data_IF_372294981878
#
_entry.id   IF_372294981878
#
_cell.length_a   1.000
_cell.length_b   1.000
_cell.length_c   1.000
_cell.angle_alpha   90.00
_cell.angle_beta   90.00
_cell.angle_gamma   90.00
#
_symmetry.space_group_name_H-M   'P 1'
#
loop_
_entity.id
_entity.type
_entity.pdbx_description
1 polymer ?
#
# COMPACT_ATOMS: atom_id res chain seq x y z
N UNK A 1 0.02 8.03 -8.98
CA UNK A 1 -0.82 7.75 -8.81
C UNK A 1 -2.12 7.73 -8.43
N UNK A 2 -2.87 7.43 -8.75
CA UNK A 2 -4.68 8.29 -8.93
C UNK A 2 -5.24 7.34 -7.60
N UNK A 3 -5.87 9.03 -7.11
CA UNK A 3 -6.81 8.24 -5.97
C UNK A 3 -7.77 9.18 -5.85
N UNK A 4 -8.88 8.13 -5.21
CA UNK A 4 -10.21 9.14 -5.57
C UNK A 4 -10.74 8.56 -4.06
N UNK A 5 -11.90 9.42 -3.85
CA UNK A 5 -12.28 9.33 -1.99
C UNK A 5 -13.83 8.69 -2.37
N UNK A 6 -14.49 7.96 -1.77
CA UNK A 6 -15.28 7.56 -2.04
C UNK A 6 -16.38 7.77 -0.67
N UNK A 7 -17.96 7.47 -0.64
CA UNK A 7 -18.43 7.23 1.02
C UNK A 7 -19.51 6.60 0.67
N UNK A 8 -19.09 5.65 1.68
CA UNK A 8 -20.74 4.68 2.01
C UNK A 8 -22.17 5.34 2.23
N UNK A 9 -22.98 5.10 1.41
CA UNK A 9 -24.31 5.83 1.31
C UNK A 9 -25.45 4.68 0.98
N UNK A 10 -26.28 3.91 1.56
CA UNK A 10 -27.06 3.27 1.55
C UNK A 10 -26.73 1.78 1.17
N UNK A 11 -25.19 1.63 1.91
CA UNK A 11 -24.80 0.33 2.08
C UNK A 11 -23.54 -0.01 0.76
N UNK A 12 -23.49 1.31 0.01
CA UNK A 12 -22.72 1.44 -1.08
C UNK A 12 -21.92 2.40 -1.15
N UNK A 13 -20.72 2.27 -1.62
CA UNK A 13 -19.62 3.51 -2.05
C UNK A 13 -19.61 4.20 -3.17
N UNK A 14 -20.11 5.16 -2.91
CA UNK A 14 -20.65 6.56 -4.32
C UNK A 14 -19.37 7.24 -3.73
N UNK A 15 -19.81 8.36 -5.22
CA UNK A 15 -18.90 9.44 -5.12
C UNK A 15 -19.04 10.59 -4.37
N UNK A 16 -18.09 11.36 -4.01
CA UNK A 16 -19.11 12.20 -3.13
C UNK A 16 -19.35 13.62 -3.57
N UNK A 17 -18.95 13.62 -5.03
CA UNK A 17 -19.07 14.59 -6.04
C UNK A 17 -19.17 14.71 -7.67
N UNK A 18 -19.43 15.06 -8.84
CA UNK A 18 -19.63 15.38 -9.64
C UNK A 18 -17.97 14.85 -9.99
N UNK A 19 -16.91 15.93 -9.59
CA UNK A 19 -15.53 16.15 -10.07
C UNK A 19 -14.97 14.75 -9.76
N UNK A 20 -15.50 14.11 -8.39
CA UNK A 20 -14.75 12.50 -8.17
C UNK A 20 -14.82 11.99 -9.36
N UNK A 21 -16.11 11.51 -9.58
CA UNK A 21 -16.78 10.31 -10.74
C UNK A 21 -15.87 10.85 -12.54
N UNK A 22 -15.71 12.15 -12.66
CA UNK A 22 -14.96 12.83 -13.32
C UNK A 22 -13.81 12.20 -13.67
N UNK A 23 -13.22 12.96 -12.21
CA UNK A 23 -11.39 12.33 -12.51
C UNK A 23 -11.46 10.67 -12.66
N UNK A 24 -12.00 10.14 -12.05
CA UNK A 24 -12.23 8.43 -12.09
C UNK A 24 -12.32 8.21 -13.22
N UNK A 25 -13.45 8.85 -14.55
CA UNK A 25 -13.76 8.15 -15.76
C UNK A 25 -12.58 8.81 -16.40
N UNK A 26 -12.19 10.28 -16.34
CA UNK A 26 -10.60 10.05 -17.02
C UNK A 26 -9.65 9.37 -17.49
N UNK A 27 -9.65 8.79 -15.75
CA UNK A 27 -8.31 8.11 -15.57
C UNK A 27 -8.82 6.70 -15.84
N UNK A 28 -9.85 6.14 -16.05
CA UNK A 28 -10.11 5.37 -16.86
C UNK A 28 -9.97 4.86 -18.62
N UNK A 29 -10.17 6.12 -19.29
CA UNK A 29 -10.04 6.49 -20.46
C UNK A 29 -9.24 6.47 -20.48
N UNK A 30 -8.09 6.20 -20.23
CA UNK A 30 -6.22 6.64 -20.25
C UNK A 30 -5.77 4.96 -20.14
N UNK A 31 -6.27 4.28 -19.33
CA UNK A 31 -5.80 2.82 -19.82
C UNK A 31 -6.45 1.91 -20.62
N UNK A 32 -5.40 1.36 -21.30
CA UNK A 32 -5.15 0.61 -22.05
C UNK A 32 -5.88 -0.43 -21.66
N UNK A 33 -6.27 -1.22 -22.93
CA UNK A 33 -7.30 -2.60 -23.00
C UNK A 33 -6.38 -3.82 -22.59
N UNK A 34 -6.96 -4.17 -21.46
CA UNK A 34 -5.85 -5.86 -20.98
C UNK A 34 -4.96 -5.09 -19.88
N UNK A 35 -5.13 -3.53 -19.72
CA UNK A 35 -3.92 -3.13 -18.60
C UNK A 35 -4.35 -3.49 -17.24
N UNK A 36 -3.94 -4.53 -16.41
CA UNK A 36 -3.82 -4.97 -15.20
C UNK A 36 -3.86 -3.80 -14.53
N UNK A 37 -4.95 -3.54 -13.07
CA UNK A 37 -4.74 -2.57 -12.31
C UNK A 37 -4.64 -3.47 -10.90
N UNK A 38 -4.44 -2.41 -9.79
CA UNK A 38 -4.62 -3.04 -8.40
C UNK A 38 -5.05 -1.52 -7.87
N UNK A 39 -6.07 -2.26 -6.61
CA UNK A 39 -7.04 -1.16 -6.11
C UNK A 39 -6.78 -1.13 -4.62
N UNK A 40 -6.12 -0.15 -4.34
CA UNK A 40 -6.21 -0.41 -2.32
C UNK A 40 -7.63 0.66 -1.99
N UNK A 41 -8.08 -0.23 -0.81
CA UNK A 41 -8.97 0.63 -0.10
C UNK A 41 -8.46 0.82 1.58
N UNK A 42 -8.70 2.20 1.79
CA UNK A 42 -8.07 2.35 3.33
C UNK A 42 -8.57 3.76 3.85
N UNK A 43 -9.40 3.75 5.11
CA UNK A 43 -10.21 4.75 5.56
C UNK A 43 -9.28 6.14 5.53
N UNK A 44 -10.40 7.18 5.36
CA UNK A 44 -9.30 8.53 5.06
C UNK A 44 -9.53 8.41 6.50
N UNK A 45 -8.51 8.77 7.15
CA UNK A 45 -8.19 8.86 8.61
C UNK A 45 -6.89 9.55 8.70
N UNK A 46 -7.41 10.74 10.32
CA UNK A 46 -5.79 11.53 10.46
C UNK A 46 -4.71 10.95 10.81
N UNK A 47 -4.44 10.21 11.06
CA UNK A 47 -3.33 8.99 11.17
C UNK A 47 -2.50 8.38 10.16
N UNK A 48 -3.28 7.99 8.96
CA UNK A 48 -2.06 7.67 7.99
C UNK A 48 -3.39 8.05 6.71
N UNK A 49 -2.39 7.90 5.31
CA UNK A 49 -3.09 8.86 3.93
C UNK A 49 -3.07 7.59 3.36
N UNK A 50 -4.19 7.20 2.40
CA UNK A 50 -4.18 5.96 1.50
C UNK A 50 -3.03 6.07 0.50
N UNK A 51 -2.41 7.03 0.61
CA UNK A 51 -1.11 7.32 -0.97
C UNK A 51 -0.05 6.47 -0.26
N UNK A 52 -0.18 7.00 1.18
CA UNK A 52 1.10 6.20 1.67
C UNK A 52 1.19 4.62 2.34
N UNK A 53 -0.31 4.43 2.42
CA UNK A 53 -0.57 2.36 2.34
C UNK A 53 -0.04 2.21 0.77
N UNK A 54 -0.27 2.82 -0.14
CA UNK A 54 -0.28 2.22 -1.43
C UNK A 54 1.15 2.35 -1.63
N UNK A 55 1.87 2.99 -1.26
CA UNK A 55 3.54 3.33 -1.49
C UNK A 55 4.01 2.01 -0.76
N UNK A 56 3.57 1.84 0.39
CA UNK A 56 4.30 0.82 1.07
C UNK A 56 3.72 -0.41 0.09
N UNK A 57 3.15 -0.88 -0.32
CA UNK A 57 2.73 -1.95 -1.37
C UNK A 57 3.36 -2.11 -2.80
N UNK A 58 3.81 -0.88 -3.50
CA UNK A 58 4.50 -0.67 -4.59
C UNK A 58 5.43 -1.49 -4.36
N UNK A 59 6.20 -0.06 -3.07
CA UNK A 59 7.58 -0.57 -2.83
C UNK A 59 7.89 -2.03 -2.41
N UNK A 60 7.13 -2.97 -1.94
CA UNK A 60 6.97 -4.58 -1.69
C UNK A 60 7.03 -5.17 -3.05
N UNK A 61 5.96 -4.67 -3.63
CA UNK A 61 6.01 -5.35 -4.79
C UNK A 61 7.19 -5.26 -6.03
N UNK A 62 7.72 -4.00 -5.88
CA UNK A 62 9.24 -3.95 -6.88
C UNK A 62 10.60 -4.81 -6.18
N UNK A 63 10.39 -4.80 -5.01
CA UNK A 63 11.38 -5.30 -3.94
C UNK A 63 11.28 -7.02 -4.64
N UNK A 64 9.99 -7.74 -4.55
CA UNK A 64 9.61 -8.63 -4.65
C UNK A 64 10.11 -9.49 -6.31
N UNK A 65 9.78 -8.56 -6.93
CA UNK A 65 10.28 -8.53 -8.77
C UNK A 65 11.56 -8.94 -8.94
N UNK A 66 12.58 -7.83 -7.89
CA UNK A 66 14.23 -7.91 -8.12
C UNK A 66 14.69 -8.66 -7.55
N UNK A 67 14.01 -9.31 -6.10
CA UNK A 67 14.52 -10.16 -5.21
C UNK A 67 14.37 -11.60 -5.64
N UNK A 68 13.24 -12.07 -6.33
CA UNK A 68 12.64 -13.30 -6.62
C UNK A 68 11.95 -14.01 -5.67
N UNK A 69 11.46 -13.41 -4.72
CA UNK A 69 10.74 -13.43 -3.66
C UNK A 69 8.99 -13.51 -4.05
N UNK A 70 8.26 -13.91 -3.49
CA UNK A 70 6.85 -13.77 -3.69
C UNK A 70 6.65 -11.99 -2.88
N UNK A 71 5.10 -11.72 -3.10
CA UNK A 71 4.46 -10.40 -2.55
C UNK A 71 4.62 -10.57 -1.47
N UNK A 72 4.01 -11.89 -0.46
CA UNK A 72 4.06 -12.44 0.92
C UNK A 72 5.19 -12.60 1.53
N UNK A 73 6.14 -13.15 0.85
CA UNK A 73 7.42 -13.27 1.58
C UNK A 73 8.27 -11.97 1.66
N UNK A 74 8.21 -11.19 0.26
CA UNK A 74 8.67 -9.91 0.89
C UNK A 74 7.83 -9.28 1.94
N UNK A 75 6.83 -8.81 2.02
CA UNK A 75 5.65 -8.22 2.97
C UNK A 75 6.18 -9.02 3.98
N UNK A 76 6.33 -9.92 4.80
CA UNK A 76 6.82 -10.25 6.00
C UNK A 76 8.36 -9.83 6.69
N UNK A 77 8.96 -10.16 5.46
CA UNK A 77 10.80 -9.33 5.17
C UNK A 77 10.78 -8.11 5.71
N UNK A 78 9.46 -7.29 5.15
CA UNK A 78 9.50 -5.80 5.57
C UNK A 78 8.97 -5.83 6.79
N UNK A 79 7.94 -6.48 7.16
CA UNK A 79 7.06 -6.52 8.78
C UNK A 79 7.86 -6.53 9.88
N UNK A 80 8.79 -8.11 9.79
CA UNK A 80 10.03 -8.01 10.60
C UNK A 80 11.33 -7.07 10.69
N UNK A 81 11.44 -6.51 9.91
CA UNK A 81 12.16 -5.52 9.47
C UNK A 81 12.02 -3.86 10.26
N UNK A 82 10.99 -3.74 10.08
CA UNK A 82 10.39 -2.13 10.44
C UNK A 82 10.01 -2.52 11.96
N UNK A 83 9.52 -3.58 12.55
CA UNK A 83 9.40 -3.59 14.20
C UNK A 83 7.87 -4.02 14.10
N UNK A 84 6.80 -4.61 13.10
CA UNK A 84 5.45 -5.04 12.69
C UNK A 84 4.75 -6.11 13.41
N UNK A 85 5.94 -6.86 14.29
CA UNK A 85 5.43 -8.07 14.52
C UNK A 85 5.49 -7.96 16.11
N UNK A 86 4.52 -9.21 16.43
CA UNK A 86 4.47 -8.93 17.71
C UNK A 86 3.76 -10.69 18.04
N UNK A 87 4.40 -10.46 19.70
CA UNK A 87 3.47 -12.17 20.20
C UNK A 87 2.22 -12.08 20.71
N UNK A 88 1.68 -13.10 19.65
CA UNK A 88 -0.04 -12.91 19.68
C UNK A 88 -0.37 -14.56 20.87
N UNK A 89 0.59 -14.78 22.19
CA UNK A 89 -0.07 -15.74 22.55
C UNK A 89 0.71 -17.31 22.39
N UNK A 90 2.05 -16.90 22.25
CA UNK A 90 2.81 -18.05 21.40
C UNK A 90 3.19 -18.44 20.34
N UNK A 91 2.71 -17.29 19.19
CA UNK A 91 2.71 -17.14 18.12
C UNK A 91 3.59 -16.05 17.56
N UNK A 92 3.97 -15.77 16.19
CA UNK A 92 4.80 -14.47 16.20
C UNK A 92 3.36 -13.91 15.15
N UNK A 93 2.57 -12.71 15.65
CA UNK A 93 1.71 -12.33 14.33
C UNK A 93 2.28 -11.17 13.72
N UNK A 94 2.13 -10.83 12.47
CA UNK A 94 2.25 -9.35 11.39
C UNK A 94 1.31 -8.30 11.52
N UNK A 95 1.66 -7.54 11.69
CA UNK A 95 0.31 -6.28 12.09
C UNK A 95 -0.02 -6.15 10.72
N UNK A 96 -1.05 -6.00 10.56
CA UNK A 96 -1.67 -5.47 8.97
C UNK A 96 -1.29 -4.25 8.91
N UNK A 97 -0.81 -3.56 7.76
CA UNK A 97 -0.78 -1.96 7.39
C UNK A 97 -2.15 -1.52 7.27
N UNK A 98 -3.08 -2.05 6.80
CA UNK A 98 -4.77 -1.22 7.23
C UNK A 98 -4.56 -0.81 8.84
N UNK A 99 -4.14 -1.81 9.49
CA UNK A 99 -4.31 -1.13 11.04
C UNK A 99 -2.80 -0.71 11.22
N UNK A 100 -1.78 -0.37 10.63
CA UNK A 100 -0.68 0.81 10.98
C UNK A 100 -1.39 1.92 10.85
N UNK A 101 -0.24 2.85 12.40
CA UNK A 101 -0.20 4.36 12.17
C UNK A 101 0.54 4.49 10.95
N UNK A 102 0.72 6.33 10.74
CA UNK A 102 1.32 7.11 9.89
C UNK A 102 2.57 6.83 10.26
N UNK A 103 3.37 6.56 11.35
CA UNK A 103 4.50 6.36 11.95
C UNK A 103 4.82 5.18 11.75
N UNK A 104 3.88 4.36 11.71
CA UNK A 104 4.25 2.53 11.33
C UNK A 104 4.36 2.71 9.80
N UNK A 105 3.46 3.26 9.17
CA UNK A 105 3.32 2.95 7.60
C UNK A 105 5.07 3.63 7.20
N UNK A 106 5.50 4.51 7.22
CA UNK A 106 6.64 5.81 7.21
C UNK A 106 7.79 4.67 7.70
N UNK A 107 7.88 3.57 8.62
CA UNK A 107 8.63 2.81 8.99
C UNK A 107 8.94 1.70 8.22
N UNK A 108 7.84 1.15 7.90
CA UNK A 108 8.03 0.21 6.62
C UNK A 108 8.27 0.63 5.31
N UNK A 109 8.20 1.83 5.20
CA UNK A 109 8.57 2.07 3.50
C UNK A 109 9.99 2.54 3.62
N UNK A 110 10.71 3.24 4.77
CA UNK A 110 11.86 3.58 4.70
C UNK A 110 12.91 1.88 5.20
N UNK A 111 12.13 0.97 5.48
CA UNK A 111 13.05 -0.26 5.22
C UNK A 111 12.84 -0.86 3.99
N UNK A 112 11.54 -0.68 3.00
CA UNK A 112 12.11 -0.82 1.70
C UNK A 112 13.44 -0.21 1.41
N UNK A 113 13.16 1.22 1.39
CA UNK A 113 14.03 1.85 0.43
C UNK A 113 15.43 1.47 1.36
N UNK A 114 16.14 1.19 2.18
CA UNK A 114 16.86 0.52 2.89
C UNK A 114 17.07 -0.94 2.21
N UNK A 115 16.54 -1.53 2.32
CA UNK A 115 16.81 -3.14 1.56
C UNK A 115 17.10 -2.84 0.54
N UNK A 116 16.27 -2.32 -0.58
CA UNK A 116 16.72 -2.05 -2.12
C UNK A 116 17.68 -1.36 -2.07
N UNK A 117 18.09 -0.33 -1.55
CA UNK A 117 19.55 0.35 -1.64
C UNK A 117 20.56 -1.05 -1.50
N UNK A 118 20.50 -1.39 -0.31
CA UNK A 118 20.88 -2.05 0.22
C UNK A 118 22.10 -3.54 -0.27
N UNK A 119 20.75 -3.88 -0.79
CA UNK A 119 20.94 -5.46 -1.25
C UNK A 119 20.57 -5.56 -2.73
N UNK A 120 20.00 -4.62 -3.25
CA UNK A 120 20.03 -4.85 -5.00
C UNK A 120 19.89 -3.53 -5.50
N UNK A 121 20.79 -2.63 -5.10
CA UNK A 121 21.04 -1.39 -5.47
C UNK A 121 20.11 -0.76 -6.23
N UNK A 122 19.18 -0.54 -5.42
CA UNK A 122 17.31 0.49 -6.21
C UNK A 122 17.11 1.34 -5.27
N UNK A 123 16.58 2.48 -6.24
CA UNK A 123 16.26 3.59 -5.53
C UNK A 123 14.93 3.84 -5.58
N UNK A 124 14.12 3.41 -4.29
CA UNK A 124 12.91 3.39 -3.97
C UNK A 124 11.98 5.02 -3.75
N UNK A 125 12.77 6.02 -3.58
CA UNK A 125 12.39 7.09 -3.44
C UNK A 125 11.20 7.69 -4.20
#
# INVERSE_FOLDING_TARGET
>A
MFTVKLVKQDGKLVYPNDKSKLNYKLFLDKLPEGQEVEMFIGLTSSDKSVAQLAKVHACIRELALESGYTFDEMKIIIKEKSGLSYDGGGAIVFKSFADCSKDELALAIQACITIGKDNYGMNLT
#
